data_IF_375818139040
#
_entry.id   IF_375818139040
#
_cell.length_a   1.000
_cell.length_b   1.000
_cell.length_c   1.000
_cell.angle_alpha   90.00
_cell.angle_beta   90.00
_cell.angle_gamma   90.00
#
_symmetry.space_group_name_H-M   'P 1'
#
loop_
_entity.id
_entity.type
_entity.pdbx_description
1 polymer ?
#
# COMPACT_ATOMS: atom_id res chain seq x y z
N UNK A 1 -47.25 4.80 2.68
CA UNK A 1 -47.76 3.88 4.08
C UNK A 1 -47.22 4.42 5.36
N UNK A 2 -48.23 4.32 6.52
CA UNK A 2 -47.51 4.45 7.66
C UNK A 2 -47.18 3.49 8.77
N UNK A 3 -47.45 2.27 8.11
CA UNK A 3 -47.52 0.90 8.72
C UNK A 3 -46.76 -0.28 8.01
N UNK A 4 -46.22 -1.48 8.63
CA UNK A 4 -46.62 -2.61 7.92
C UNK A 4 -47.45 -3.19 8.20
N UNK A 5 -48.01 -3.52 7.06
CA UNK A 5 -49.23 -4.89 7.92
C UNK A 5 -48.73 -6.05 7.17
N UNK A 6 -49.20 -7.01 7.99
CA UNK A 6 -48.11 -8.39 8.15
C UNK A 6 -50.03 -9.31 8.25
N UNK A 7 -50.30 -10.09 6.78
CA UNK A 7 -51.18 -11.04 7.27
C UNK A 7 -50.75 -12.57 7.08
N UNK A 8 -51.53 -13.34 8.08
CA UNK A 8 -51.86 -14.58 8.01
C UNK A 8 -50.19 -15.49 8.08
N UNK A 9 -49.52 -14.65 9.49
CA UNK A 9 -47.62 -15.16 9.74
C UNK A 9 -47.84 -16.26 10.23
N UNK A 10 -47.40 -17.75 9.38
CA UNK A 10 -47.40 -18.87 10.38
C UNK A 10 -46.11 -19.70 9.93
N UNK A 11 -45.48 -18.79 10.05
CA UNK A 11 -43.26 -19.36 9.91
C UNK A 11 -42.90 -20.34 11.20
N UNK A 12 -42.85 -21.26 11.47
CA UNK A 12 -42.54 -21.97 12.38
C UNK A 12 -44.05 -22.52 13.65
N UNK A 13 -44.15 -21.18 14.60
CA UNK A 13 -44.91 -21.92 15.46
C UNK A 13 -46.16 -20.98 15.79
N UNK A 14 -45.83 -19.73 14.83
CA UNK A 14 -47.04 -19.09 14.66
C UNK A 14 -48.27 -19.44 13.83
N UNK A 15 -49.45 -19.26 14.50
CA UNK A 15 -50.58 -19.34 14.71
C UNK A 15 -51.29 -18.46 13.21
N UNK A 16 -51.22 -18.11 12.27
CA UNK A 16 -51.62 -17.08 11.51
C UNK A 16 -52.39 -15.63 11.93
N UNK A 17 -51.14 -15.45 11.97
CA UNK A 17 -51.60 -13.97 13.25
C UNK A 17 -51.34 -12.94 12.17
N UNK A 18 -52.16 -11.94 12.50
CA UNK A 18 -52.06 -10.41 12.13
C UNK A 18 -51.36 -9.73 12.55
N UNK A 19 -51.13 -8.89 12.39
CA UNK A 19 -50.65 -7.68 13.19
C UNK A 19 -50.03 -6.02 11.86
N UNK A 20 -50.19 -5.14 12.75
CA UNK A 20 -49.59 -4.05 12.39
C UNK A 20 -48.95 -3.66 12.55
N UNK A 21 -47.74 -3.18 12.50
CA UNK A 21 -46.45 -2.08 13.10
C UNK A 21 -46.26 -0.92 12.58
N UNK A 22 -46.27 0.19 13.34
CA UNK A 22 -46.27 1.23 13.21
C UNK A 22 -44.83 1.45 12.91
N UNK A 23 -44.64 2.21 11.32
CA UNK A 23 -43.22 2.45 10.62
C UNK A 23 -42.68 3.74 11.17
N UNK A 24 -40.83 3.66 11.01
CA UNK A 24 -40.47 4.72 12.01
C UNK A 24 -40.43 4.73 13.31
N UNK A 25 -40.75 3.75 13.91
CA UNK A 25 -40.69 3.62 15.71
C UNK A 25 -39.75 2.79 15.78
N UNK A 26 -39.40 2.79 17.28
CA UNK A 26 -38.68 1.77 17.94
C UNK A 26 -39.45 0.72 18.29
N UNK A 27 -39.77 -0.69 17.98
CA UNK A 27 -40.63 -1.98 18.19
C UNK A 27 -40.03 -2.82 18.72
N UNK A 28 -40.93 -3.05 20.17
CA UNK A 28 -39.92 -3.98 21.00
C UNK A 28 -41.05 -5.16 20.96
N UNK A 29 -40.32 -6.22 20.16
CA UNK A 29 -40.98 -7.57 20.35
C UNK A 29 -40.88 -8.18 21.71
N UNK A 30 -41.45 -8.47 22.67
CA UNK A 30 -41.17 -9.36 23.60
C UNK A 30 -42.44 -10.43 24.20
N UNK A 31 -41.89 -11.32 25.06
CA UNK A 31 -42.69 -12.60 25.61
C UNK A 31 -42.00 -13.87 25.58
N UNK A 32 -42.71 -14.70 26.51
CA UNK A 32 -41.89 -15.88 26.83
C UNK A 32 -40.62 -16.40 25.52
N UNK A 33 -39.89 -17.39 26.52
CA UNK A 33 -39.07 -18.26 25.26
C UNK A 33 -39.98 -19.34 24.72
N UNK A 34 -39.76 -19.21 23.26
CA UNK A 34 -40.43 -19.89 22.40
C UNK A 34 -42.11 -19.50 22.05
N UNK A 35 -42.11 -18.20 22.62
CA UNK A 35 -43.71 -17.60 22.24
C UNK A 35 -43.53 -17.36 20.61
N UNK A 36 -42.45 -17.47 19.85
CA UNK A 36 -42.83 -17.19 18.29
C UNK A 36 -41.67 -15.87 18.00
N UNK A 37 -41.16 -15.06 19.57
CA UNK A 37 -40.70 -13.70 18.94
C UNK A 37 -39.76 -13.76 17.84
N UNK A 38 -39.02 -14.64 17.46
CA UNK A 38 -37.76 -15.23 16.81
C UNK A 38 -39.04 -15.18 15.21
N UNK A 39 -39.52 -16.39 15.21
CA UNK A 39 -40.14 -16.36 14.12
C UNK A 39 -40.69 -15.11 13.53
N UNK A 40 -41.72 -14.54 14.08
CA UNK A 40 -41.86 -13.28 13.71
C UNK A 40 -40.63 -12.36 13.11
N UNK A 41 -39.70 -11.53 14.05
CA UNK A 41 -38.62 -10.61 13.73
C UNK A 41 -38.20 -11.26 12.97
N UNK A 42 -37.49 -12.37 12.68
CA UNK A 42 -36.05 -12.71 12.04
C UNK A 42 -36.20 -13.51 10.89
N UNK A 43 -37.53 -14.89 11.35
CA UNK A 43 -37.84 -15.61 10.46
C UNK A 43 -39.18 -15.10 9.09
N UNK A 44 -39.87 -14.12 9.67
CA UNK A 44 -40.85 -13.77 8.89
C UNK A 44 -40.32 -12.09 8.36
N UNK A 45 -40.40 -11.23 9.06
CA UNK A 45 -40.31 -9.88 8.89
C UNK A 45 -38.97 -9.35 7.87
N UNK A 46 -37.78 -10.29 8.87
CA UNK A 46 -36.37 -9.75 8.07
C UNK A 46 -36.20 -10.64 6.68
N UNK A 47 -36.77 -12.16 6.93
CA UNK A 47 -36.27 -12.67 5.71
C UNK A 47 -37.04 -12.24 4.38
N UNK A 48 -38.54 -11.76 4.81
CA UNK A 48 -39.00 -11.25 3.62
C UNK A 48 -38.15 -9.83 3.19
N UNK A 49 -38.43 -8.73 4.03
CA UNK A 49 -37.20 -7.75 3.52
C UNK A 49 -36.38 -7.81 3.08
N UNK A 50 -35.26 -8.59 3.36
CA UNK A 50 -34.31 -9.34 2.57
C UNK A 50 -34.45 -9.77 1.40
N UNK A 51 -34.95 -10.75 1.36
CA UNK A 51 -35.83 -11.18 0.04
C UNK A 51 -35.89 -10.43 -1.12
N UNK A 52 -37.03 -9.32 -0.79
CA UNK A 52 -37.69 -8.50 -2.19
C UNK A 52 -36.55 -7.51 -1.89
N UNK A 53 -35.53 -6.97 -1.10
CA UNK A 53 -34.78 -6.34 -1.52
C UNK A 53 -33.94 -7.12 -2.72
N UNK A 54 -33.13 -8.04 -2.34
CA UNK A 54 -32.09 -9.09 -3.59
C UNK A 54 -33.02 -9.78 -4.47
N UNK A 55 -34.35 -9.93 -4.88
CA UNK A 55 -35.21 -9.79 -6.34
C UNK A 55 -34.54 -8.77 -6.90
N UNK A 56 -34.75 -6.99 -6.61
CA UNK A 56 -34.71 -6.31 -6.99
C UNK A 56 -33.17 -5.92 -7.27
N UNK A 57 -31.89 -6.52 -7.14
CA UNK A 57 -31.06 -6.25 -7.75
C UNK A 57 -30.28 -6.61 -8.93
N UNK A 58 -30.96 -8.12 -9.39
CA UNK A 58 -30.28 -8.39 -10.28
C UNK A 58 -31.44 -9.46 -10.65
N UNK A 59 -31.45 -9.85 -12.47
CA UNK A 59 -32.12 -11.05 -13.09
C UNK A 59 -31.53 -12.08 -12.41
N UNK A 60 -30.09 -12.51 -12.33
CA UNK A 60 -29.32 -12.93 -12.00
C UNK A 60 -29.56 -13.66 -10.80
N UNK A 61 -29.92 -12.68 -9.98
CA UNK A 61 -29.66 -12.75 -8.51
C UNK A 61 -31.30 -13.42 -8.11
N UNK A 62 -32.47 -13.01 -8.73
CA UNK A 62 -33.27 -14.17 -8.81
C UNK A 62 -33.38 -15.74 -8.78
N UNK A 63 -32.39 -16.14 -9.80
CA UNK A 63 -32.38 -17.64 -9.59
C UNK A 63 -31.71 -18.25 -8.64
N UNK A 64 -31.05 -17.71 -7.58
CA UNK A 64 -30.23 -17.86 -6.56
C UNK A 64 -31.39 -17.69 -5.47
N UNK A 65 -32.33 -16.72 -5.08
CA UNK A 65 -33.30 -16.39 -4.21
C UNK A 65 -34.13 -17.60 -4.43
N UNK A 66 -34.73 -18.08 -5.59
CA UNK A 66 -35.76 -19.54 -5.99
C UNK A 66 -35.59 -20.44 -4.88
N UNK A 67 -34.20 -21.13 -4.26
CA UNK A 67 -33.56 -21.88 -3.29
C UNK A 67 -33.99 -21.63 -2.19
N UNK A 68 -34.37 -19.79 -1.16
CA UNK A 68 -34.65 -19.14 -0.05
C UNK A 68 -35.84 -19.98 0.01
N UNK A 69 -36.08 -20.63 1.14
CA UNK A 69 -37.34 -20.84 1.74
C UNK A 69 -37.74 -19.42 1.73
N UNK A 70 -39.21 -19.32 1.38
CA UNK A 70 -40.02 -18.68 1.31
C UNK A 70 -40.80 -18.72 2.68
N UNK A 71 -40.76 -17.27 3.49
CA UNK A 71 -41.56 -17.28 4.45
C UNK A 71 -42.70 -17.83 4.57
N UNK A 72 -43.30 -18.31 5.51
CA UNK A 72 -44.88 -19.15 5.66
C UNK A 72 -46.05 -17.69 5.75
N UNK A 73 -46.26 -16.86 5.10
CA UNK A 73 -47.13 -15.56 5.03
C UNK A 73 -48.20 -15.01 3.95
N UNK A 74 -49.31 -14.56 4.32
CA UNK A 74 -50.24 -14.44 3.42
C UNK A 74 -49.55 -13.13 2.26
N UNK A 75 -49.53 -12.46 3.55
CA UNK A 75 -49.13 -10.79 2.58
C UNK A 75 -48.15 -10.02 3.57
N UNK A 76 -47.37 -9.80 2.98
CA UNK A 76 -46.52 -8.37 3.77
C UNK A 76 -46.60 -7.20 3.06
N UNK A 77 -47.35 -5.88 3.40
CA UNK A 77 -47.32 -4.55 2.86
C UNK A 77 -46.78 -3.53 3.53
N UNK A 78 -46.16 -2.50 3.02
CA UNK A 78 -45.04 -1.26 3.77
C UNK A 78 -43.66 -1.93 4.44
N UNK A 79 -43.26 -3.10 3.80
CA UNK A 79 -41.99 -3.51 4.31
C UNK A 79 -40.64 -2.69 3.62
N UNK A 80 -39.72 -2.29 4.33
CA UNK A 80 -38.51 -1.96 3.59
C UNK A 80 -37.42 -3.08 3.51
N UNK A 81 -36.29 -2.91 2.82
CA UNK A 81 -35.33 -3.56 2.85
C UNK A 81 -34.84 -3.61 4.34
N UNK A 82 -34.27 -4.82 4.86
CA UNK A 82 -34.31 -5.26 6.41
C UNK A 82 -32.98 -5.78 6.23
N UNK A 83 -32.43 -4.97 7.47
CA UNK A 83 -31.11 -5.59 7.82
C UNK A 83 -31.01 -6.78 9.64
N UNK A 84 -30.79 -7.64 9.56
CA UNK A 84 -30.69 -8.32 10.96
C UNK A 84 -29.11 -8.04 11.28
N UNK A 85 -29.22 -7.75 12.74
CA UNK A 85 -28.30 -7.29 13.62
C UNK A 85 -28.29 -8.52 14.58
N UNK A 86 -27.98 -9.44 14.75
CA UNK A 86 -27.55 -10.77 15.69
C UNK A 86 -26.37 -11.15 16.48
N UNK A 87 -26.70 -11.33 17.62
CA UNK A 87 -24.92 -12.00 18.25
C UNK A 87 -24.62 -13.35 17.47
N UNK A 88 -24.37 -13.73 16.14
CA UNK A 88 -23.93 -14.81 15.54
C UNK A 88 -22.59 -14.79 15.69
N UNK A 89 -21.85 -16.23 16.05
CA UNK A 89 -20.87 -15.95 16.02
C UNK A 89 -19.67 -16.11 14.93
N UNK A 90 -19.24 -14.37 15.01
CA UNK A 90 -18.39 -14.41 13.68
C UNK A 90 -17.55 -15.43 13.12
N UNK A 91 -17.44 -15.94 12.33
CA UNK A 91 -15.87 -16.67 11.98
C UNK A 91 -14.83 -16.65 12.52
N UNK A 92 -13.85 -17.02 12.95
CA UNK A 92 -12.59 -16.86 13.71
C UNK A 92 -11.39 -16.77 12.21
N UNK A 93 -11.31 -16.18 11.56
CA UNK A 93 -10.28 -15.67 10.65
C UNK A 93 -9.51 -15.08 11.04
N UNK A 94 -8.72 -15.53 11.84
CA UNK A 94 -7.37 -15.01 12.55
C UNK A 94 -6.72 -13.33 11.90
N UNK A 95 -7.07 -13.07 10.95
CA UNK A 95 -6.75 -11.81 10.20
C UNK A 95 -7.94 -10.93 10.40
N UNK A 96 -8.81 -11.14 10.63
CA UNK A 96 -10.10 -10.13 11.45
C UNK A 96 -9.75 -9.51 12.61
N UNK A 97 -9.51 -8.09 12.59
CA UNK A 97 -9.23 -7.43 13.69
C UNK A 97 -10.64 -6.34 13.96
N UNK A 98 -10.44 -5.70 14.99
CA UNK A 98 -11.68 -4.82 14.70
C UNK A 98 -11.55 -3.96 14.14
N UNK A 99 -10.38 -3.62 13.40
CA UNK A 99 -9.99 -2.32 12.80
C UNK A 99 -10.78 -2.44 11.35
N UNK A 100 -10.57 -4.18 10.51
CA UNK A 100 -10.73 -4.50 9.66
C UNK A 100 -12.51 -4.61 9.52
N UNK A 101 -12.88 -4.72 10.21
CA UNK A 101 -14.17 -5.14 10.36
C UNK A 101 -15.18 -4.09 10.69
N UNK A 102 -14.43 -2.71 10.77
CA UNK A 102 -14.82 -1.68 11.56
C UNK A 102 -14.79 -0.38 10.24
N UNK A 103 -13.62 -0.73 9.15
CA UNK A 103 -13.16 -0.17 8.42
C UNK A 103 -12.21 0.96 8.72
N UNK A 104 -12.17 1.48 10.03
CA UNK A 104 -11.20 2.13 10.70
C UNK A 104 -9.65 2.02 10.16
N UNK A 105 -9.26 0.23 9.83
CA UNK A 105 -8.04 0.07 9.21
C UNK A 105 -7.99 0.23 8.15
N UNK A 106 -8.58 0.61 7.57
CA UNK A 106 -8.63 1.39 5.99
C UNK A 106 -8.34 2.69 5.48
N UNK A 107 -9.25 3.32 6.66
CA UNK A 107 -8.86 4.88 6.95
C UNK A 107 -7.59 4.89 7.43
N UNK A 108 -6.88 4.02 7.92
CA UNK A 108 -5.88 4.52 8.75
C UNK A 108 -4.52 3.97 8.12
N UNK A 109 -4.83 3.17 6.76
CA UNK A 109 -3.69 2.66 5.62
C UNK A 109 -3.47 3.91 4.68
N UNK A 110 -5.06 4.47 4.86
CA UNK A 110 -4.88 5.85 3.77
C UNK A 110 -4.03 7.38 4.45
N UNK A 111 -4.27 6.78 5.40
CA UNK A 111 -4.33 8.12 6.70
C UNK A 111 -2.31 8.58 6.08
N UNK A 112 -1.81 7.06 6.65
CA UNK A 112 -0.70 6.86 7.28
C UNK A 112 0.34 6.59 5.31
N UNK A 113 -0.38 6.42 4.33
CA UNK A 113 0.49 6.48 3.09
C UNK A 113 0.40 7.94 2.33
N UNK A 114 0.07 9.06 3.04
CA UNK A 114 -0.53 10.28 2.13
C UNK A 114 0.06 11.29 3.54
N UNK A 115 0.18 11.04 4.48
CA UNK A 115 0.93 11.89 5.20
C UNK A 115 2.06 10.77 6.55
N UNK A 116 1.78 10.10 6.20
CA UNK A 116 3.42 9.57 6.88
C UNK A 116 4.44 10.35 6.38
N UNK A 117 5.11 10.04 7.76
CA UNK A 117 6.86 10.35 7.00
C UNK A 117 7.47 9.09 7.35
N UNK A 118 7.99 8.42 6.28
CA UNK A 118 8.64 7.15 6.17
C UNK A 118 10.26 7.75 7.04
N UNK A 119 10.61 6.42 7.94
CA UNK A 119 12.00 6.71 8.91
C UNK A 119 12.51 5.47 8.55
N UNK A 120 14.30 5.30 8.65
CA UNK A 120 14.88 4.31 8.35
C UNK A 120 14.95 3.26 9.74
N UNK A 121 14.62 2.15 9.59
CA UNK A 121 14.38 1.72 10.83
C UNK A 121 15.59 1.71 11.85
N UNK A 122 16.63 1.35 11.19
CA UNK A 122 17.69 1.40 11.57
C UNK A 122 18.54 3.09 12.24
N UNK A 123 18.66 4.33 11.30
CA UNK A 123 18.91 5.45 11.63
C UNK A 123 18.10 6.18 12.50
N UNK A 124 16.81 6.11 12.22
CA UNK A 124 15.73 7.02 11.97
C UNK A 124 15.36 8.12 11.81
N UNK A 125 16.42 8.55 10.48
CA UNK A 125 16.38 10.02 9.48
C UNK A 125 15.26 9.19 8.83
N UNK A 126 14.49 10.70 8.65
CA UNK A 126 13.18 10.86 7.67
C UNK A 126 13.81 9.94 5.91
N UNK A 127 13.03 9.46 5.67
CA UNK A 127 13.53 9.48 4.36
C UNK A 127 12.61 9.94 3.46
N UNK A 128 13.24 11.26 2.85
CA UNK A 128 12.71 11.76 1.74
C UNK A 128 12.85 11.62 -0.18
N UNK A 129 11.95 11.59 -0.38
CA UNK A 129 11.92 11.69 -2.29
C UNK A 129 11.94 13.20 -2.36
N UNK A 130 13.33 13.26 -3.29
CA UNK A 130 13.34 14.28 -4.37
C UNK A 130 13.14 14.43 -5.72
N UNK A 131 12.67 15.07 -5.76
CA UNK A 131 12.18 15.67 -7.04
C UNK A 131 13.84 15.94 -8.04
N UNK A 132 13.92 15.61 -9.22
CA UNK A 132 15.00 16.23 -10.09
C UNK A 132 15.44 17.73 -9.70
N UNK A 133 14.26 18.27 -9.94
CA UNK A 133 14.26 20.02 -9.99
C UNK A 133 15.09 20.21 -8.23
N UNK A 134 14.59 19.55 -7.30
CA UNK A 134 15.29 19.85 -5.86
C UNK A 134 16.31 19.35 -5.82
N UNK A 135 16.66 18.55 -6.54
CA UNK A 135 18.32 18.04 -6.33
C UNK A 135 19.53 18.44 -7.18
N UNK A 136 19.07 19.44 -7.97
CA UNK A 136 19.70 20.49 -8.97
C UNK A 136 19.80 21.90 -8.15
N UNK A 137 18.48 22.71 -7.75
CA UNK A 137 18.74 23.38 -6.75
C UNK A 137 19.44 23.55 -5.79
N UNK A 138 19.31 22.16 -4.78
CA UNK A 138 20.59 21.78 -3.61
C UNK A 138 22.17 21.73 -4.31
N UNK A 139 22.27 21.21 -5.28
CA UNK A 139 23.65 21.36 -6.04
C UNK A 139 24.14 22.56 -6.66
N UNK A 140 23.51 23.39 -6.95
CA UNK A 140 23.30 24.30 -7.29
C UNK A 140 23.53 25.56 -5.46
N UNK A 141 23.17 25.38 -4.59
CA UNK A 141 23.56 26.23 -3.46
C UNK A 141 25.28 25.83 -2.94
N UNK A 142 26.00 24.92 -3.77
CA UNK A 142 27.55 24.44 -3.46
C UNK A 142 28.12 25.93 -3.77
N UNK A 143 29.24 25.98 -3.49
CA UNK A 143 30.19 27.18 -3.66
C UNK A 143 30.81 27.43 -5.56
N UNK A 144 30.20 28.38 -5.22
CA UNK A 144 30.57 28.97 -6.89
C UNK A 144 31.95 28.09 -7.29
N UNK A 145 32.21 27.72 -8.46
CA UNK A 145 33.32 27.21 -9.49
C UNK A 145 34.26 25.86 -8.51
N UNK A 146 33.18 25.40 -7.42
CA UNK A 146 33.80 24.39 -6.94
C UNK A 146 33.68 23.26 -7.94
N UNK A 147 34.96 22.49 -7.89
CA UNK A 147 34.58 20.84 -8.96
C UNK A 147 34.09 19.55 -8.16
N UNK A 148 32.96 19.03 -8.94
CA UNK A 148 31.88 18.22 -8.50
C UNK A 148 31.95 17.45 -9.58
N UNK A 149 31.38 15.72 -9.12
CA UNK A 149 31.41 14.97 -10.07
C UNK A 149 29.29 14.06 -9.42
N UNK A 150 29.35 14.17 -10.44
CA UNK A 150 27.88 13.19 -10.52
C UNK A 150 28.11 11.34 -10.49
N UNK A 151 27.69 10.71 -9.83
CA UNK A 151 27.89 9.52 -9.79
C UNK A 151 26.39 8.88 -9.88
N UNK A 152 26.43 7.49 -10.20
CA UNK A 152 25.11 6.64 -10.28
C UNK A 152 25.76 5.48 -9.48
N UNK A 153 25.53 5.38 -8.34
CA UNK A 153 26.69 3.77 -7.85
C UNK A 153 25.25 2.36 -7.99
N UNK A 154 25.97 1.87 -8.95
CA UNK A 154 25.09 0.89 -9.57
C UNK A 154 25.49 -0.53 -8.66
N UNK A 155 26.36 0.10 -8.13
CA UNK A 155 26.73 -1.67 -7.05
C UNK A 155 26.75 -1.32 -5.83
N UNK A 156 26.31 -1.44 -4.69
CA UNK A 156 27.15 -0.80 -3.72
C UNK A 156 27.17 -2.48 -2.19
N UNK A 157 28.12 -2.20 -1.82
CA UNK A 157 28.89 -3.49 -1.07
C UNK A 157 28.78 -4.92 -1.33
N UNK A 158 27.89 -5.31 -2.91
CA UNK A 158 27.84 -6.44 -3.51
C UNK A 158 28.97 -7.66 -3.42
N UNK A 159 28.80 -8.92 -3.04
CA UNK A 159 30.27 -9.93 -3.91
C UNK A 159 29.41 -9.98 -5.18
N UNK A 160 30.97 -10.00 -5.92
CA UNK A 160 30.81 -10.54 -7.23
C UNK A 160 31.75 -9.65 -8.27
N UNK A 161 32.23 -10.38 -9.08
CA UNK A 161 33.10 -9.69 -10.21
C UNK A 161 32.64 -8.73 -11.36
N UNK A 162 31.21 -8.74 -11.28
CA UNK A 162 30.40 -8.01 -11.93
C UNK A 162 30.98 -7.74 -13.11
N UNK A 163 31.56 -8.06 -13.94
CA UNK A 163 32.07 -7.95 -15.64
C UNK A 163 30.99 -7.28 -16.26
N UNK A 164 29.88 -8.57 -16.30
CA UNK A 164 29.09 -8.21 -17.40
C UNK A 164 28.53 -6.43 -17.15
N UNK A 165 28.28 -6.40 -15.86
CA UNK A 165 27.75 -4.86 -15.40
C UNK A 165 28.89 -4.16 -16.25
N UNK A 166 30.06 -4.32 -16.10
CA UNK A 166 31.28 -2.92 -16.48
C UNK A 166 31.21 -3.08 -18.32
N UNK A 167 30.95 -4.59 -19.00
CA UNK A 167 30.70 -4.23 -20.05
C UNK A 167 29.26 -3.60 -20.47
N UNK A 168 28.19 -4.00 -19.95
CA UNK A 168 27.00 -2.99 -19.88
C UNK A 168 27.18 -1.47 -20.31
N UNK A 169 27.99 -1.26 -19.07
CA UNK A 169 27.89 0.55 -18.68
C UNK A 169 29.20 1.33 -19.71
N UNK A 170 30.02 0.00 -20.34
CA UNK A 170 30.69 0.43 -21.48
C UNK A 170 30.34 0.18 -22.72
N UNK A 171 29.07 -0.74 -23.10
CA UNK A 171 28.19 -0.46 -24.37
C UNK A 171 27.47 0.64 -24.41
N UNK A 172 26.92 1.12 -22.96
CA UNK A 172 26.39 2.72 -23.22
C UNK A 172 26.86 3.78 -23.01
N UNK A 173 28.13 3.26 -23.57
CA UNK A 173 29.03 4.58 -23.54
C UNK A 173 29.74 5.27 -22.25
N UNK A 174 29.65 4.99 -20.98
CA UNK A 174 30.26 5.25 -20.12
C UNK A 174 31.68 5.20 -20.26
N UNK A 175 32.59 6.40 -19.97
CA UNK A 175 34.16 5.97 -19.83
C UNK A 175 34.92 5.83 -18.65
N UNK A 176 34.07 6.44 -17.61
CA UNK A 176 34.44 6.06 -16.11
C UNK A 176 33.36 5.82 -15.01
N UNK A 177 34.39 4.56 -14.27
CA UNK A 177 33.62 4.30 -12.98
C UNK A 177 34.69 4.74 -11.45
N UNK A 178 33.92 4.80 -10.56
CA UNK A 178 35.15 4.73 -9.44
C UNK A 178 34.38 3.20 -8.52
N UNK A 179 35.63 2.61 -8.59
CA UNK A 179 35.56 0.98 -8.15
C UNK A 179 36.09 0.67 -6.87
N UNK A 180 35.73 0.65 -5.52
CA UNK A 180 36.22 0.53 -4.39
C UNK A 180 37.05 2.33 -3.83
N UNK A 181 36.20 2.91 -4.35
CA UNK A 181 36.85 4.42 -4.12
C UNK A 181 37.88 5.11 -4.76
N UNK A 182 38.90 4.17 -5.86
CA UNK A 182 39.53 4.67 -6.53
C UNK A 182 38.48 4.24 -8.30
N UNK A 183 39.23 5.69 -9.18
CA UNK A 183 38.51 5.79 -10.68
C UNK A 183 39.50 5.01 -11.79
N UNK A 184 38.61 4.23 -12.43
CA UNK A 184 39.41 3.73 -12.94
C UNK A 184 38.45 3.79 -14.41
N UNK A 185 38.81 3.88 -15.91
CA UNK A 185 38.90 3.59 -17.14
C UNK A 185 37.68 2.47 -17.56
N UNK A 186 36.53 2.29 -18.28
CA UNK A 186 35.95 1.58 -18.16
C UNK A 186 36.11 0.57 -18.87
N UNK A 187 37.18 1.00 -20.10
CA UNK A 187 38.24 0.30 -21.21
C UNK A 187 39.18 -0.67 -20.29
N UNK A 188 39.54 -0.30 -19.52
CA UNK A 188 40.46 -1.41 -18.50
C UNK A 188 40.36 -1.40 -17.12
N UNK A 189 39.05 -1.86 -16.53
CA UNK A 189 38.81 -2.10 -15.47
C UNK A 189 39.49 -3.26 -14.75
N UNK A 190 39.61 -2.92 -13.21
CA UNK A 190 40.00 -3.60 -12.48
C UNK A 190 39.65 -5.07 -12.62
N UNK A 191 40.21 -6.54 -11.98
CA UNK A 191 39.86 -7.52 -12.01
C UNK A 191 39.33 -7.72 -10.70
N UNK A 192 38.00 -7.57 -10.23
CA UNK A 192 37.22 -7.48 -9.07
C UNK A 192 37.02 -9.25 -8.61
N UNK A 193 37.20 -9.20 -7.48
CA UNK A 193 37.21 -10.61 -6.47
C UNK A 193 35.73 -11.30 -5.87
N UNK A 194 35.71 -12.25 -6.59
CA UNK A 194 34.00 -12.72 -6.32
C UNK A 194 33.82 -13.20 -5.05
N UNK A 195 34.76 -13.27 -3.69
CA UNK A 195 34.53 -13.36 -2.95
C UNK A 195 34.50 -12.35 -1.74
N UNK A 196 34.76 -11.03 -2.36
CA UNK A 196 34.78 -9.72 -1.38
C UNK A 196 34.01 -8.75 -2.15
N UNK A 197 32.94 -7.79 -1.24
CA UNK A 197 32.38 -6.73 -1.48
C UNK A 197 33.08 -5.41 -2.48
N UNK A 198 32.57 -5.54 -3.01
CA UNK A 198 32.68 -4.25 -4.40
C UNK A 198 31.31 -3.13 -4.28
N UNK A 199 31.72 -2.19 -4.39
CA UNK A 199 31.38 -0.89 -4.54
C UNK A 199 31.67 -0.02 -6.20
N UNK A 200 30.78 -0.04 -6.86
CA UNK A 200 30.40 0.80 -8.13
C UNK A 200 30.31 1.75 -8.25
N UNK A 201 30.87 2.84 -9.18
CA UNK A 201 29.89 4.19 -9.06
C UNK A 201 30.52 4.59 -10.34
N UNK A 202 29.33 4.56 -11.54
CA UNK A 202 29.65 5.54 -12.48
C UNK A 202 30.12 6.86 -12.33
N UNK A 203 30.64 7.27 -13.36
CA UNK A 203 30.68 8.86 -13.23
C UNK A 203 29.70 9.49 -14.55
N UNK A 204 29.01 9.83 -13.81
CA UNK A 204 27.94 10.09 -15.20
C UNK A 204 27.98 11.73 -15.87
N UNK A 205 28.64 12.54 -15.14
CA UNK A 205 28.80 14.09 -15.16
C UNK A 205 29.83 14.84 -14.21
N UNK A 206 30.91 15.92 -15.13
CA UNK A 206 31.78 16.38 -14.01
C UNK A 206 31.95 17.41 -14.30
N UNK A 207 31.16 18.81 -13.55
CA UNK A 207 30.83 20.00 -13.60
C UNK A 207 31.82 20.80 -12.40
N UNK A 208 31.69 22.27 -13.00
CA UNK A 208 32.09 23.17 -12.03
C UNK A 208 30.50 24.46 -11.72
N UNK A 209 30.36 24.16 -10.54
CA UNK A 209 29.43 25.02 -9.95
C UNK A 209 29.03 26.61 -10.48
N UNK A 210 28.44 26.87 -11.34
CA UNK A 210 27.66 28.44 -12.15
C UNK A 210 26.21 28.20 -12.03
N UNK A 211 25.78 29.13 -12.38
CA UNK A 211 24.01 29.28 -12.61
C UNK A 211 23.18 28.61 -13.87
N UNK A 212 24.35 28.56 -15.05
CA UNK A 212 23.89 28.65 -16.16
C UNK A 212 23.58 26.35 -16.23
N UNK A 213 23.76 26.00 -15.40
CA UNK A 213 24.39 24.52 -15.01
C UNK A 213 22.96 23.60 -15.31
N UNK A 214 21.75 24.66 -14.61
CA UNK A 214 20.44 23.61 -14.27
C UNK A 214 19.85 22.53 -15.07
N UNK A 215 19.88 23.26 -16.32
CA UNK A 215 19.02 21.38 -17.60
C UNK A 215 20.26 20.88 -17.64
N UNK A 216 21.62 20.97 -18.02
CA UNK A 216 22.52 20.23 -18.10
C UNK A 216 22.32 19.04 -16.89
N UNK A 217 22.44 19.60 -15.26
CA UNK A 217 22.97 18.72 -14.26
C UNK A 217 21.13 17.71 -14.52
N UNK A 218 19.87 18.30 -14.50
CA UNK A 218 19.24 17.79 -14.84
C UNK A 218 18.52 16.32 -15.61
N UNK A 219 19.09 15.99 -16.78
CA UNK A 219 19.44 15.39 -18.03
C UNK A 219 20.84 14.67 -17.28
N UNK A 220 21.82 14.97 -16.54
CA UNK A 220 22.62 13.72 -15.68
C UNK A 220 21.98 13.20 -14.69
N UNK A 221 21.15 14.10 -13.99
CA UNK A 221 20.18 13.38 -12.62
C UNK A 221 19.75 12.34 -12.90
N UNK A 222 18.53 12.59 -14.37
CA UNK A 222 18.12 11.72 -14.65
C UNK A 222 18.55 10.69 -15.59
N UNK A 223 19.75 10.60 -15.87
CA UNK A 223 20.49 9.63 -16.37
C UNK A 223 21.51 8.62 -15.12
N UNK A 224 21.55 9.33 -14.38
CA UNK A 224 22.07 8.83 -12.93
C UNK A 224 21.33 7.82 -12.53
N UNK A 225 20.00 8.57 -11.71
CA UNK A 225 19.19 8.13 -11.36
C UNK A 225 18.69 6.24 -12.25
N UNK A 226 18.41 6.74 -13.13
CA UNK A 226 17.94 5.72 -14.22
C UNK A 226 18.85 4.71 -13.99
N UNK A 227 19.94 4.62 -13.95
CA UNK A 227 21.59 3.85 -14.10
C UNK A 227 21.23 2.83 -12.35
N UNK A 228 21.16 3.87 -11.45
CA UNK A 228 21.03 3.48 -9.69
C UNK A 228 19.88 3.05 -9.39
N UNK A 229 18.58 2.73 -9.81
CA UNK A 229 17.83 2.13 -9.59
C UNK A 229 16.86 3.28 -8.33
N UNK A 230 17.01 4.92 -8.86
CA UNK A 230 16.72 6.31 -7.95
C UNK A 230 17.73 6.86 -7.46
N UNK A 231 19.16 6.69 -7.25
CA UNK A 231 19.84 6.96 -6.36
C UNK A 231 20.87 7.58 -7.23
N UNK A 232 21.26 8.84 -6.38
CA UNK A 232 22.68 9.53 -6.89
C UNK A 232 23.62 10.10 -5.97
N UNK A 233 24.52 10.25 -6.26
CA UNK A 233 25.86 10.52 -5.32
C UNK A 233 26.45 11.66 -6.48
N UNK A 234 26.56 13.27 -5.50
CA UNK A 234 27.47 14.07 -5.75
C UNK A 234 28.30 14.03 -4.96
N UNK A 235 29.84 14.19 -5.69
CA UNK A 235 31.06 14.11 -4.83
C UNK A 235 31.75 15.42 -4.97
N UNK A 236 32.22 15.80 -4.00
CA UNK A 236 33.68 16.97 -4.56
C UNK A 236 34.95 16.41 -4.91
N UNK A 237 35.46 16.75 -6.25
CA UNK A 237 36.96 16.02 -7.13
C UNK A 237 37.84 16.73 -6.02
N UNK A 238 37.81 17.55 -5.09
CA UNK A 238 39.10 17.95 -4.56
C UNK A 238 39.43 17.43 -2.88
N UNK A 239 38.06 17.56 -2.37
CA UNK A 239 37.95 16.04 -0.97
C UNK A 239 37.03 15.36 -1.13
N UNK A 240 37.04 14.12 -0.96
CA UNK A 240 36.65 12.34 -1.34
C UNK A 240 35.58 12.58 -0.15
N UNK A 241 35.56 13.33 1.09
CA UNK A 241 35.20 13.32 2.62
C UNK A 241 33.26 14.25 2.01
N UNK A 242 33.51 15.28 1.50
CA UNK A 242 32.52 16.09 0.70
C UNK A 242 31.37 14.84 -0.37
N UNK A 243 30.23 14.92 0.27
CA UNK A 243 29.43 13.98 -0.59
C UNK A 243 28.14 14.10 -0.15
N UNK A 244 27.17 14.20 -1.54
CA UNK A 244 25.78 14.49 -0.92
C UNK A 244 25.05 13.62 -1.73
N UNK A 245 24.23 12.66 -0.96
CA UNK A 245 23.05 11.48 -1.35
C UNK A 245 21.99 12.33 -2.03
N UNK A 246 21.58 11.72 -2.92
CA UNK A 246 20.25 12.13 -3.75
C UNK A 246 19.67 10.58 -4.03
N UNK A 247 17.90 10.69 -3.57
CA UNK A 247 17.14 9.74 -3.70
C UNK A 247 15.86 10.28 -4.29
N UNK A 248 15.80 9.52 -5.85
CA UNK A 248 14.19 9.89 -6.31
C UNK A 248 13.11 8.73 -5.42
N UNK A 249 13.75 7.95 -4.17
CA UNK A 249 13.10 7.14 -3.55
C UNK A 249 13.14 7.51 -2.50
N UNK A 250 11.98 7.16 -1.72
CA UNK A 250 12.38 6.85 -0.02
C UNK A 250 13.31 5.97 0.40
N UNK A 251 14.99 6.77 0.61
CA UNK A 251 15.78 6.11 0.68
C UNK A 251 16.49 6.59 1.69
N UNK A 252 17.29 6.27 2.84
CA UNK A 252 18.26 6.29 3.74
C UNK A 252 20.11 6.37 2.98
N UNK A 253 20.11 7.72 3.65
CA UNK A 253 21.64 8.05 3.30
C UNK A 253 22.98 7.80 4.29
N UNK A 254 22.08 6.61 5.09
CA UNK A 254 23.26 6.11 5.68
C UNK A 254 23.87 4.48 5.45
N UNK A 255 22.46 3.47 5.59
CA UNK A 255 22.41 1.71 5.39
C UNK A 255 21.89 1.94 3.58
N UNK A 256 21.02 2.96 3.17
CA UNK A 256 20.54 2.69 1.36
C UNK A 256 19.28 2.08 1.35
N UNK A 257 19.07 1.95 3.35
CA UNK A 257 17.68 1.09 3.14
C UNK A 257 16.36 2.17 2.36
N UNK A 258 16.02 1.52 1.31
CA UNK A 258 15.10 2.02 0.50
C UNK A 258 13.58 1.30 1.01
N UNK A 259 12.57 2.57 0.69
CA UNK A 259 10.60 2.51 0.67
C UNK A 259 10.61 2.33 -0.96
N UNK A 260 9.90 1.66 -1.57
CA UNK A 260 8.83 1.92 -2.17
C UNK A 260 7.97 2.79 -1.83
N UNK A 261 7.28 3.60 -2.80
CA UNK A 261 6.15 4.65 -2.98
C UNK A 261 5.59 4.42 -1.64
N UNK A 262 4.76 4.99 -1.17
CA UNK A 262 3.87 5.06 0.46
C UNK A 262 2.15 4.73 -0.47
N UNK A 263 2.04 3.38 -0.62
CA UNK A 263 1.03 2.76 -1.03
C UNK A 263 0.26 2.16 -0.10
N UNK A 264 -1.38 3.03 0.35
CA UNK A 264 -2.03 2.38 1.36
C UNK A 264 -2.11 0.22 1.46
N UNK A 265 -1.82 0.08 0.51
CA UNK A 265 -1.33 -1.65 0.86
C UNK A 265 -0.54 -2.19 1.19
N UNK A 266 0.45 -1.28 1.38
CA UNK A 266 2.00 -1.36 2.32
C UNK A 266 1.81 -1.78 3.35
N UNK A 267 0.42 -0.95 4.18
CA UNK A 267 0.32 -0.56 5.48
C UNK A 267 -0.70 -1.64 5.79
N UNK A 268 -0.91 -2.89 4.95
CA UNK A 268 -1.91 -4.14 5.15
C UNK A 268 -1.01 -5.57 5.28
N UNK A 269 -1.64 -5.69 7.08
CA UNK A 269 -0.92 -6.86 7.20
C UNK A 269 -1.60 -8.26 6.06
N UNK A 270 -2.53 -7.90 5.59
CA UNK A 270 -3.30 -9.29 4.63
C UNK A 270 -2.55 -8.67 3.00
N UNK A 271 -1.60 -7.96 2.99
CA UNK A 271 -0.96 -8.02 1.67
C UNK A 271 0.45 -8.24 1.99
N UNK A 272 0.99 -9.12 0.77
CA UNK A 272 2.34 -9.61 1.07
C UNK A 272 3.30 -9.00 1.50
N UNK A 273 2.82 -7.26 0.43
CA UNK A 273 4.02 -6.28 0.56
C UNK A 273 3.61 -5.61 1.86
N UNK A 274 2.93 -5.93 2.74
CA UNK A 274 3.19 -4.86 4.31
C UNK A 274 2.98 -6.49 5.29
N UNK A 275 2.22 -7.39 4.99
CA UNK A 275 2.57 -8.23 6.06
C UNK A 275 4.43 -8.78 6.34
N UNK A 276 3.89 -9.38 7.91
CA UNK A 276 5.30 -9.22 8.19
C UNK A 276 6.04 -10.65 7.78
N UNK A 277 7.45 -11.61 7.00
CA UNK A 277 7.73 -12.17 6.51
C UNK A 277 7.55 -13.12 7.63
N UNK A 278 7.80 -13.36 8.96
CA UNK A 278 8.16 -14.27 9.42
C UNK A 278 6.59 -14.87 10.27
N UNK A 279 5.99 -14.23 9.94
CA UNK A 279 4.49 -14.37 10.53
C UNK A 279 3.23 -14.38 9.30
N UNK A 280 3.70 -13.64 8.40
CA UNK A 280 2.84 -14.00 7.07
C UNK A 280 1.40 -13.07 7.42
N UNK A 281 1.91 -12.22 8.29
CA UNK A 281 1.07 -10.86 8.54
C UNK A 281 -0.15 -11.21 9.68
N UNK A 282 0.21 -12.70 10.17
CA UNK A 282 -0.51 -13.10 11.50
C UNK A 282 -0.55 -12.34 12.99
N UNK A 283 0.65 -12.21 13.31
CA UNK A 283 0.92 -11.51 14.92
C UNK A 283 1.33 -12.48 15.70
N UNK A 284 1.20 -13.76 15.50
CA UNK A 284 1.91 -15.07 15.85
C UNK A 284 2.02 -15.86 15.24
N UNK A 285 2.86 -16.58 15.98
CA UNK A 285 4.24 -17.98 15.44
C UNK A 285 3.49 -18.81 16.07
#
# INVERSE_FOLDING_TARGET
>A
MKQISIRGARTHNLKNIDIDLPRNQLIVITGLSGSGKSSLAFDTIYAEGQRRYVESLSAYARQFLSMMEKPDVDHIEGLSPAISIEQKSTSHNPRSTVGTITEIYDYLRLLFARAGEPRCPEHHTSLEAQTISQMVDQVLTLPEKSRWMLLAPVVNQRKGEHTQILQDLQGQGFIRARIDGEIYELDEPPVLDLRKQHTIEVIVDRFRVRDDLSVRLAESFETALNLADGIAIVMSMDDDSEKLLFSNRFACNQCGYSLSELEPRIFSFNNPKGACPECDGLGST
#
